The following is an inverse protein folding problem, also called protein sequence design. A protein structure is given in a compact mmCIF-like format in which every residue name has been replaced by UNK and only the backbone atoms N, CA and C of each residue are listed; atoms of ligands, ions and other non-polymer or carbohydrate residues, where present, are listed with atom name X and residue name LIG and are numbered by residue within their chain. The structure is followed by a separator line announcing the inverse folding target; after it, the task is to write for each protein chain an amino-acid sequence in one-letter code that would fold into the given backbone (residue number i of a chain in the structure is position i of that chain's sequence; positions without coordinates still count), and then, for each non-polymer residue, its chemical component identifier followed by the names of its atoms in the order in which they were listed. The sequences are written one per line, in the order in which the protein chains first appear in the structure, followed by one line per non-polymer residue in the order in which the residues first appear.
data_IF_553370145756
#
_entry.id   IF_553370145756
#
_cell.length_a   1.000
_cell.length_b   1.000
_cell.length_c   1.000
_cell.angle_alpha   90.00
_cell.angle_beta   90.00
_cell.angle_gamma   90.00
#
_symmetry.space_group_name_H-M   'P 1'
#
loop_
_entity.id
_entity.type
_entity.pdbx_description
1 polymer ?
#
# COMPACT_ATOMS: atom_id res chain seq x y z
N UNK A 1 9.97 33.60 8.36
CA UNK A 1 10.53 32.38 8.42
C UNK A 1 9.96 31.44 7.40
N UNK A 2 10.37 30.71 6.74
CA UNK A 2 9.20 29.62 5.70
C UNK A 2 9.95 28.44 6.20
N UNK A 3 8.93 27.31 6.60
CA UNK A 3 9.73 26.18 6.60
C UNK A 3 8.47 25.08 6.21
N UNK A 4 9.03 24.62 4.97
CA UNK A 4 8.23 24.04 4.54
C UNK A 4 8.81 22.28 4.03
N UNK A 5 8.48 21.25 3.72
CA UNK A 5 8.86 19.92 3.67
C UNK A 5 9.02 19.94 1.86
N UNK A 6 10.66 19.11 1.81
CA UNK A 6 10.93 19.17 0.06
C UNK A 6 11.76 20.03 -0.46
N UNK A 7 11.07 20.67 -1.38
CA UNK A 7 11.63 21.76 -2.03
C UNK A 7 11.17 23.42 -1.57
N UNK A 8 12.05 24.63 -1.69
CA UNK A 8 11.48 25.63 -1.49
C UNK A 8 10.78 26.66 -1.93
N UNK A 9 9.48 25.92 -1.99
CA UNK A 9 8.27 26.29 -3.55
C UNK A 9 7.37 27.45 -2.42
N UNK A 10 7.10 27.31 -1.32
CA UNK A 10 6.51 28.45 -0.87
C UNK A 10 7.57 29.58 -0.17
N UNK A 11 8.81 29.61 0.08
CA UNK A 11 9.58 30.53 -0.19
C UNK A 11 10.00 30.99 -1.37
N UNK A 12 10.35 30.62 -2.07
CA UNK A 12 10.64 31.21 -3.38
C UNK A 12 9.46 32.27 -3.52
N UNK A 13 8.04 31.38 -3.84
CA UNK A 13 7.20 32.54 -4.08
C UNK A 13 6.92 33.42 -3.09
N UNK A 14 7.27 33.39 -1.65
CA UNK A 14 6.74 34.73 -0.60
C UNK A 14 8.30 35.56 -1.04
N UNK A 15 9.66 34.88 -1.18
CA UNK A 15 10.20 36.26 -1.86
C UNK A 15 10.06 36.73 -2.87
N UNK A 16 9.46 36.13 -4.19
CA UNK A 16 9.23 36.60 -5.04
C UNK A 16 8.14 38.29 -5.19
N UNK A 17 6.95 37.74 -4.40
CA UNK A 17 6.16 38.40 -3.87
C UNK A 17 6.77 39.94 -3.12
N UNK A 18 7.55 39.48 -1.73
CA UNK A 18 7.89 40.53 -0.93
C UNK A 18 8.78 41.39 -1.73
N UNK A 19 9.31 40.92 -3.06
CA UNK A 19 10.38 41.93 -3.19
C UNK A 19 9.31 43.14 -4.48
N UNK A 20 8.08 42.74 -4.47
CA UNK A 20 7.12 43.89 -4.76
C UNK A 20 6.28 44.86 -3.36
N UNK A 21 5.73 43.96 -2.44
CA UNK A 21 5.31 44.68 -1.66
C UNK A 21 5.80 45.08 -0.31
N UNK A 22 7.22 44.37 0.12
CA UNK A 22 8.15 44.69 0.98
C UNK A 22 9.62 44.20 0.59
N UNK A 23 10.04 45.13 -0.13
CA UNK A 23 11.22 44.19 -0.55
C UNK A 23 12.47 44.63 0.55
N UNK A 24 12.08 45.21 1.53
CA UNK A 24 13.00 44.85 2.76
C UNK A 24 12.68 44.04 3.92
N UNK A 25 11.85 43.09 3.62
CA UNK A 25 11.33 41.88 4.78
C UNK A 25 12.55 40.80 4.55
N UNK A 26 13.53 40.74 5.83
CA UNK A 26 14.08 39.31 5.63
C UNK A 26 13.23 38.15 5.74
N UNK A 27 13.59 37.06 4.75
CA UNK A 27 12.77 35.87 4.53
C UNK A 27 14.00 35.01 4.61
N UNK A 28 13.51 34.30 5.77
CA UNK A 28 14.61 32.91 6.35
C UNK A 28 13.99 31.90 5.83
N UNK A 29 15.17 30.95 5.03
CA UNK A 29 14.30 29.12 4.85
C UNK A 29 15.04 28.49 4.35
N UNK A 30 15.00 27.69 3.59
CA UNK A 30 15.99 26.77 3.24
C UNK A 30 16.92 26.43 2.34
N UNK A 31 17.06 28.22 2.37
CA UNK A 31 18.08 29.03 1.59
C UNK A 31 19.39 29.14 2.45
N UNK A 32 18.92 29.55 3.75
CA UNK A 32 19.91 29.85 4.47
C UNK A 32 19.81 29.27 6.13
N UNK A 33 18.97 28.92 6.37
CA UNK A 33 18.41 28.42 7.66
C UNK A 33 17.90 27.05 8.03
N UNK A 34 17.73 26.68 6.97
CA UNK A 34 16.61 25.17 7.44
C UNK A 34 17.35 24.35 6.66
N UNK A 35 17.54 23.17 6.51
CA UNK A 35 18.27 22.29 5.58
C UNK A 35 17.01 22.13 4.57
N UNK A 36 18.00 21.74 2.67
CA UNK A 36 17.09 21.66 2.20
C UNK A 36 16.98 20.66 2.05
N UNK A 37 17.95 19.41 2.29
CA UNK A 37 17.86 18.09 2.09
C UNK A 37 18.21 17.37 3.61
N UNK A 38 17.48 15.91 3.82
CA UNK A 38 17.15 15.81 4.74
C UNK A 38 15.78 15.37 5.71
N UNK A 39 15.28 15.09 6.34
CA UNK A 39 14.15 14.87 7.27
C UNK A 39 13.85 16.10 7.98
N UNK A 40 13.31 17.09 8.10
CA UNK A 40 12.71 17.97 9.00
C UNK A 40 12.50 17.84 10.27
N UNK A 41 13.26 16.94 11.23
CA UNK A 41 13.08 16.92 12.50
C UNK A 41 12.59 18.35 13.58
N UNK A 42 11.92 17.97 14.58
CA UNK A 42 11.63 18.57 15.62
C UNK A 42 13.12 19.49 16.36
N UNK A 43 14.08 19.02 15.86
CA UNK A 43 15.04 19.26 16.60
C UNK A 43 15.95 20.54 15.49
N UNK A 44 15.65 20.92 14.65
CA UNK A 44 16.52 20.86 13.26
C UNK A 44 15.39 22.14 13.07
N UNK A 45 14.55 22.19 13.73
CA UNK A 45 13.27 23.55 13.10
C UNK A 45 13.29 24.09 14.52
N UNK A 46 13.32 23.39 15.71
CA UNK A 46 13.35 24.07 16.57
C UNK A 46 14.80 24.96 16.89
N UNK A 47 15.50 24.52 16.25
CA UNK A 47 17.11 25.25 16.13
C UNK A 47 17.32 26.30 15.35
N UNK A 48 16.42 25.81 14.20
CA UNK A 48 16.38 27.22 13.17
C UNK A 48 15.44 28.24 13.55
N UNK A 49 14.81 28.58 14.09
CA UNK A 49 13.73 29.26 15.17
C UNK A 49 14.32 29.63 16.59
N UNK A 50 15.47 29.12 17.01
CA UNK A 50 15.68 29.52 17.64
C UNK A 50 17.09 30.33 17.65
N UNK A 51 17.84 30.36 16.23
CA UNK A 51 18.54 31.12 15.82
C UNK A 51 18.07 32.20 15.14
N UNK A 52 16.84 32.42 14.48
CA UNK A 52 15.93 33.65 14.28
C UNK A 52 16.08 34.71 15.64
N UNK A 53 15.25 33.90 16.73
CA UNK A 53 14.90 34.38 17.46
C UNK A 53 15.99 34.93 18.50
N UNK A 54 17.22 34.53 18.51
CA UNK A 54 18.95 34.82 18.96
C UNK A 54 18.80 34.15 20.45
N UNK A 55 17.69 32.96 20.40
CA UNK A 55 17.64 31.72 21.76
C UNK A 55 18.62 31.13 21.86
N UNK A 56 18.91 29.86 22.83
CA UNK A 56 20.07 29.34 23.09
C UNK A 56 19.44 28.09 21.81
N UNK A 57 20.33 27.33 21.30
CA UNK A 57 19.88 26.09 20.77
C UNK A 57 19.70 25.05 21.59
N UNK A 58 19.36 23.70 21.17
CA UNK A 58 19.44 23.06 22.21
C UNK A 58 19.92 21.17 21.58
N UNK A 59 20.72 20.58 22.34
CA UNK A 59 21.26 19.49 21.06
C UNK A 59 20.30 18.44 21.37
N UNK A 60 20.26 17.63 19.84
CA UNK A 60 19.23 16.38 20.00
C UNK A 60 19.69 15.47 20.96
N UNK A 61 17.98 15.27 21.32
CA UNK A 61 18.40 13.87 22.62
C UNK A 61 19.18 12.97 22.15
N UNK A 62 19.22 12.46 23.20
CA UNK A 62 20.17 10.87 22.76
C UNK A 62 19.08 9.90 22.28
N UNK A 63 19.25 9.59 21.48
CA UNK A 63 18.21 7.77 21.08
C UNK A 63 18.46 6.98 22.00
N UNK A 64 16.92 6.51 22.21
CA UNK A 64 17.28 5.22 23.12
C UNK A 64 18.29 4.06 22.82
N UNK A 65 18.69 3.28 23.58
CA UNK A 65 19.06 2.40 23.62
C UNK A 65 18.43 1.06 22.21
N UNK A 66 18.78 1.05 21.19
CA UNK A 66 17.90 0.25 19.94
C UNK A 66 18.13 -1.19 20.42
N UNK A 67 18.79 -1.79 21.55
CA UNK A 67 17.98 -2.82 22.65
C UNK A 67 16.52 -3.33 23.35
N UNK A 68 15.89 -1.91 24.13
CA UNK A 68 15.31 -1.79 24.46
C UNK A 68 14.03 -1.33 23.09
N UNK A 69 14.10 -1.04 22.42
CA UNK A 69 13.32 -0.96 21.08
C UNK A 69 12.25 -2.27 20.54
N UNK A 70 11.47 -2.65 20.88
CA UNK A 70 10.18 -3.22 20.04
C UNK A 70 10.82 -3.19 18.74
N UNK A 71 10.83 -4.39 18.07
CA UNK A 71 10.92 -4.70 16.35
C UNK A 71 9.60 -3.94 15.45
N UNK A 72 9.07 -2.87 14.92
CA UNK A 72 8.09 -2.63 14.28
C UNK A 72 8.37 -2.83 12.51
N UNK A 73 8.33 -4.23 12.57
CA UNK A 73 8.04 -4.17 10.99
C UNK A 73 6.85 -3.73 10.29
N UNK A 74 6.93 -3.61 9.21
CA UNK A 74 6.02 -3.26 8.71
C UNK A 74 4.73 -4.14 8.11
N UNK A 75 3.59 -3.71 8.47
CA UNK A 75 2.43 -4.57 8.47
C UNK A 75 1.25 -3.83 8.02
N UNK A 76 0.37 -4.64 7.44
CA UNK A 76 -1.03 -4.63 7.09
C UNK A 76 -1.91 -4.56 8.26
N UNK A 77 -3.04 -3.45 8.19
CA UNK A 77 -4.07 -3.65 8.84
C UNK A 77 -4.68 -5.00 9.23
N UNK A 78 -4.84 -5.47 10.30
CA UNK A 78 -5.85 -7.10 10.76
C UNK A 78 -7.01 -7.26 9.91
N UNK A 79 -6.80 -7.95 9.05
CA UNK A 79 -8.40 -8.12 8.23
C UNK A 79 -7.96 -7.55 6.80
N UNK A 80 -6.46 -6.63 6.70
CA UNK A 80 -6.23 -5.89 5.34
C UNK A 80 -6.90 -7.01 3.99
N UNK A 81 -7.75 -6.61 3.03
CA UNK A 81 -7.77 -7.35 1.99
C UNK A 81 -6.27 -7.76 0.86
N UNK A 82 -5.38 -6.82 0.90
CA UNK A 82 -4.35 -6.72 0.03
C UNK A 82 -3.54 -7.71 0.45
N UNK A 83 -3.72 -8.37 2.29
CA UNK A 83 -2.93 -9.30 2.18
C UNK A 83 -3.45 -10.66 2.04
N UNK A 84 -4.56 -10.78 1.75
CA UNK A 84 -5.04 -12.39 1.25
C UNK A 84 -4.97 -11.77 -0.70
N UNK A 85 -4.59 -10.68 -1.40
CA UNK A 85 -4.34 -10.70 -2.45
C UNK A 85 -2.76 -11.16 -2.75
N UNK A 86 -2.03 -10.85 -2.20
CA UNK A 86 -0.58 -10.97 -2.00
C UNK A 86 -0.08 -12.35 -1.75
N UNK A 87 -1.20 -13.03 -0.56
CA UNK A 87 -0.96 -14.94 -0.45
C UNK A 87 -1.34 -15.35 -1.78
N UNK A 88 -2.82 -14.75 -2.59
CA UNK A 88 -3.24 -15.11 -3.59
C UNK A 88 -2.12 -15.61 -4.41
N UNK A 89 -1.35 -14.45 -4.85
CA UNK A 89 -0.48 -14.14 -5.73
C UNK A 89 0.44 -15.10 -5.63
N UNK A 90 1.28 -15.03 -4.31
CA UNK A 90 2.20 -16.45 -4.27
C UNK A 90 1.92 -17.76 -4.60
N UNK A 91 0.74 -17.70 -4.50
CA UNK A 91 0.52 -19.12 -4.01
C UNK A 91 0.04 -19.35 -5.91
N UNK A 92 -0.60 -18.35 -6.82
CA UNK A 92 -0.68 -18.93 -7.81
C UNK A 92 0.80 -18.65 -8.76
N UNK A 93 1.68 -17.78 -8.56
CA UNK A 93 3.03 -17.18 -9.58
C UNK A 93 3.85 -18.49 -8.74
N UNK A 94 3.94 -18.64 -7.16
CA UNK A 94 4.84 -19.07 -6.51
C UNK A 94 6.20 -18.19 -6.49
N UNK A 95 6.87 -19.00 -5.38
CA UNK A 95 7.81 -17.79 -4.20
C UNK A 95 8.95 -17.60 -5.79
N UNK A 96 9.27 -17.76 -6.65
CA UNK A 96 10.39 -17.34 -7.77
C UNK A 96 10.13 -16.95 -8.80
N UNK A 97 8.78 -15.99 -8.74
CA UNK A 97 8.27 -15.08 -9.86
C UNK A 97 8.44 -13.34 -8.93
N UNK A 98 8.84 -12.27 -10.03
CA UNK A 98 9.09 -11.29 -9.84
C UNK A 98 7.69 -10.82 -9.87
N UNK A 99 7.56 -10.21 -8.46
CA UNK A 99 6.43 -9.10 -8.19
C UNK A 99 6.93 -7.35 -7.83
N UNK A 100 7.46 -6.29 -8.61
CA UNK A 100 7.15 -5.48 -8.83
C UNK A 100 5.97 -5.00 -8.46
N UNK A 101 6.35 -3.69 -7.47
CA UNK A 101 5.06 -3.03 -6.46
C UNK A 101 5.75 -1.69 -6.91
N UNK A 102 4.09 -1.09 -6.34
CA UNK A 102 4.65 0.75 -6.20
C UNK A 102 3.94 1.04 -4.54
N UNK A 103 4.71 1.97 -3.99
CA UNK A 103 4.06 2.78 -3.07
C UNK A 103 2.37 3.11 -2.75
N UNK A 104 2.36 2.36 -1.46
CA UNK A 104 0.99 2.62 -1.06
C UNK A 104 0.61 1.35 0.30
N UNK A 105 -0.32 1.55 0.65
CA UNK A 105 -0.83 0.46 2.09
C UNK A 105 0.02 -0.80 2.17
N UNK A 106 -0.07 -1.53 0.38
CA UNK A 106 0.05 -2.68 0.04
C UNK A 106 1.93 -2.99 -0.10
N UNK A 107 2.83 -1.75 0.07
CA UNK A 107 4.20 -1.84 0.53
C UNK A 107 4.34 -2.44 1.27
N UNK A 108 3.56 -2.46 2.89
CA UNK A 108 3.81 -2.62 4.19
C UNK A 108 3.70 -4.60 3.88
N UNK A 109 3.02 -4.87 2.90
CA UNK A 109 2.95 -6.40 2.58
C UNK A 109 4.77 -7.14 2.58
N UNK A 110 6.23 -6.34 2.34
CA UNK A 110 7.47 -6.66 1.88
C UNK A 110 8.33 -7.99 2.49
N UNK A 111 7.43 -8.06 3.53
CA UNK A 111 8.17 -9.36 3.97
C UNK A 111 7.29 -10.89 4.00
N UNK A 112 5.92 -10.46 2.87
CA UNK A 112 5.55 -11.88 2.58
C UNK A 112 5.88 -12.07 0.97
N UNK A 113 7.03 -11.69 1.15
CA UNK A 113 7.53 -11.72 -0.57
C UNK A 113 6.89 -11.93 -1.94
N UNK A 114 6.34 -10.51 -1.88
CA UNK A 114 5.39 -10.60 -3.21
C UNK A 114 5.48 -9.21 -3.51
N UNK A 115 6.40 -8.24 -3.04
CA UNK A 115 6.78 -6.91 -3.33
C UNK A 115 8.85 -7.36 -3.18
N UNK A 116 9.55 -7.58 -4.83
CA UNK A 116 10.60 -7.04 -4.85
C UNK A 116 10.86 -6.14 -5.02
N UNK A 117 10.51 -4.91 -5.75
CA UNK A 117 11.19 -3.89 -5.67
C UNK A 117 9.64 -2.79 -5.54
N UNK A 118 10.00 -1.88 -5.07
CA UNK A 118 9.05 -0.32 -5.22
C UNK A 118 10.20 0.94 -5.27
N UNK A 119 9.60 1.40 -6.37
CA UNK A 119 10.11 2.99 -7.11
C UNK A 119 9.56 4.24 -6.61
N UNK A 120 8.69 4.30 -7.18
CA UNK A 120 7.71 5.12 -6.95
C UNK A 120 5.93 4.81 -7.31
N UNK A 121 5.11 5.61 -7.14
CA UNK A 121 3.57 5.76 -7.33
C UNK A 121 3.77 5.60 -9.15
N UNK A 122 3.17 4.44 -9.83
CA UNK A 122 2.94 4.20 -10.83
C UNK A 122 3.92 3.67 -11.61
N UNK A 123 5.15 3.36 -10.85
CA UNK A 123 6.07 2.18 -11.69
C UNK A 123 6.12 0.86 -12.14
N UNK A 124 5.49 0.17 -11.48
CA UNK A 124 5.41 -1.57 -10.68
C UNK A 124 4.99 -1.94 -12.66
N UNK A 125 4.21 -1.68 -13.13
CA UNK A 125 3.77 -2.01 -14.54
C UNK A 125 4.57 -1.59 -15.74
N UNK A 126 5.56 -0.21 -15.09
CA UNK A 126 6.64 -0.14 -16.40
C UNK A 126 7.91 -0.76 -15.84
N UNK A 127 8.17 -0.99 -14.82
CA UNK A 127 9.40 -2.18 -14.55
C UNK A 127 9.11 -2.85 -14.46
N UNK A 128 7.73 -4.15 -14.96
CA UNK A 128 7.34 -5.21 -14.92
C UNK A 128 8.01 -5.43 -16.77
N UNK A 129 7.02 -4.11 -17.17
CA UNK A 129 7.14 -4.93 -18.76
C UNK A 129 8.51 -4.18 -18.98
N UNK A 130 9.47 -3.64 -18.21
CA UNK A 130 11.14 -4.04 -19.05
C UNK A 130 11.34 -4.87 -18.21
N UNK A 131 11.05 -5.52 -17.35
CA UNK A 131 12.03 -7.02 -16.70
C UNK A 131 11.64 -7.87 -17.91
N UNK A 132 10.25 -8.05 -18.32
CA UNK A 132 9.96 -8.88 -19.83
C UNK A 132 10.50 -8.51 -20.46
N UNK A 133 10.71 -7.11 -21.27
CA UNK A 133 11.85 -7.21 -22.53
C UNK A 133 12.91 -7.32 -22.48
N UNK A 134 13.58 -7.09 -20.80
CA UNK A 134 15.30 -7.19 -20.38
C UNK A 134 15.21 -8.75 -20.48
N UNK A 135 14.62 -10.03 -20.83
CA UNK A 135 15.01 -10.98 -20.83
C UNK A 135 14.09 -12.21 -20.02
N UNK A 136 13.25 -11.73 -19.20
CA UNK A 136 12.45 -12.95 -18.26
C UNK A 136 11.09 -12.86 -19.12
N UNK A 137 11.20 -13.85 -19.06
CA UNK A 137 9.60 -14.89 -19.93
C UNK A 137 8.48 -15.26 -19.17
N UNK A 138 8.46 -15.26 -18.00
CA UNK A 138 7.28 -16.12 -16.94
C UNK A 138 7.59 -15.28 -15.95
N UNK A 139 6.57 -15.33 -14.73
CA UNK A 139 6.38 -15.56 -13.77
C UNK A 139 6.14 -13.75 -13.36
N UNK A 140 6.01 -12.79 -13.98
CA UNK A 140 6.02 -11.58 -13.75
C UNK A 140 4.73 -10.84 -13.43
N UNK A 141 4.67 -10.51 -12.19
CA UNK A 141 2.62 -10.61 -11.50
C UNK A 141 3.40 -9.23 -10.86
N UNK A 142 2.92 -7.98 -11.29
CA UNK A 142 2.72 -6.49 -10.64
C UNK A 142 1.78 -5.84 -9.81
N UNK A 143 1.74 -5.29 -8.89
CA UNK A 143 1.05 -4.64 -7.97
C UNK A 143 0.77 -3.40 -7.59
N UNK A 144 -0.40 -2.53 -7.71
CA UNK A 144 -0.63 -1.37 -7.59
C UNK A 144 -2.03 -0.77 -6.71
N UNK A 145 -2.18 0.33 -6.40
CA UNK A 145 -3.68 0.79 -5.96
C UNK A 145 -4.14 0.98 -6.92
N UNK A 146 -5.82 0.98 -6.68
CA UNK A 146 -6.53 1.47 -7.75
C UNK A 146 -6.25 3.44 -7.66
N UNK A 147 -5.99 4.40 -6.32
CA UNK A 147 -5.71 5.41 -6.86
C UNK A 147 -4.44 5.76 -7.91
N UNK A 148 -3.34 4.86 -7.49
CA UNK A 148 -2.35 4.55 -8.30
C UNK A 148 -2.32 4.48 -9.75
N UNK A 149 -2.99 3.56 -10.39
CA UNK A 149 -3.35 2.98 -11.68
C UNK A 149 -4.22 4.24 -12.10
N UNK A 150 -5.27 5.17 -11.18
CA UNK A 150 -5.69 6.41 -12.27
C UNK A 150 -4.83 7.57 -11.52
N UNK A 151 -3.94 7.41 -11.29
CA UNK A 151 -2.70 8.81 -10.96
C UNK A 151 -2.03 8.26 -12.25
N UNK A 152 -1.06 7.20 -12.26
CA UNK A 152 0.25 6.88 -12.79
C UNK A 152 0.29 5.80 -14.05
N UNK A 153 -0.83 4.70 -13.13
CA UNK A 153 -0.78 3.34 -13.75
C UNK A 153 -1.03 3.55 -14.83
N UNK A 154 -1.96 3.99 -15.58
CA UNK A 154 -3.13 3.96 -16.86
C UNK A 154 -1.83 4.01 -18.28
N UNK A 155 -0.91 5.00 -18.44
CA UNK A 155 0.21 5.26 -19.47
C UNK A 155 0.99 3.94 -19.07
N UNK A 156 1.27 3.23 -18.51
CA UNK A 156 1.76 2.14 -17.87
C UNK A 156 0.97 0.95 -18.25
N UNK A 157 0.13 1.01 -18.53
CA UNK A 157 -0.77 -0.42 -18.94
C UNK A 157 -1.19 -0.29 -20.64
N UNK A 158 -1.15 1.10 -20.68
CA UNK A 158 -1.49 1.50 -22.31
C UNK A 158 0.28 0.85 -23.12
N UNK A 159 0.93 2.07 -22.36
CA UNK A 159 3.02 0.69 -22.72
C UNK A 159 3.13 -0.43 -22.91
N UNK A 160 2.50 -0.93 -21.76
CA UNK A 160 2.82 -2.52 -21.50
C UNK A 160 2.06 -3.40 -22.90
N UNK A 161 0.32 -2.86 -23.02
CA UNK A 161 -0.07 -3.70 -23.98
C UNK A 161 0.31 -3.43 -25.61
N UNK A 162 0.59 -1.54 -25.60
CA UNK A 162 1.47 -1.11 -27.25
C UNK A 162 2.47 -2.69 -27.26
N UNK A 163 3.48 -2.33 -25.98
CA UNK A 163 4.50 -3.29 -26.67
C UNK A 163 4.49 -4.94 -26.29
N UNK A 164 3.24 -5.24 -25.87
CA UNK A 164 2.88 -6.89 -26.02
C UNK A 164 3.57 -7.42 -24.37
N UNK A 165 3.98 -6.61 -23.47
CA UNK A 165 4.08 -7.35 -22.32
C UNK A 165 3.26 -8.16 -21.96
N UNK A 166 3.86 -9.69 -22.06
CA UNK A 166 2.97 -10.55 -21.51
C UNK A 166 3.52 -10.63 -19.66
N UNK A 167 2.73 -9.90 -18.88
CA UNK A 167 2.34 -9.63 -17.20
C UNK A 167 1.32 -9.76 -17.27
N UNK A 168 1.46 -9.78 -15.30
CA UNK A 168 0.06 -9.85 -15.11
C UNK A 168 -0.06 -8.86 -13.91
N UNK A 169 -1.31 -7.80 -14.27
CA UNK A 169 -1.44 -6.96 -13.05
C UNK A 169 -2.27 -6.81 -12.28
N UNK A 170 -2.10 -6.82 -10.95
CA UNK A 170 -2.83 -6.86 -9.41
C UNK A 170 -3.19 -5.24 -9.46
N UNK A 171 -4.36 -4.89 -9.49
CA UNK A 171 -5.03 -3.26 -8.94
C UNK A 171 -5.34 -4.17 -7.50
N UNK A 172 -5.24 -3.42 -6.89
CA UNK A 172 -5.22 -3.79 -5.67
C UNK A 172 -6.75 -2.33 -4.92
N UNK A 173 -7.74 -2.34 -5.03
CA UNK A 173 -8.74 -1.61 -5.60
C UNK A 173 -9.62 -1.85 -4.04
N UNK A 174 -9.24 -0.77 -2.68
CA UNK A 174 -9.81 -0.51 -1.35
C UNK A 174 -10.11 0.43 -1.33
N UNK A 175 -10.67 1.25 -2.52
CA UNK A 175 -12.30 2.14 -3.13
C UNK A 175 -11.80 3.92 -2.13
N UNK A 176 -9.98 3.72 -1.85
CA UNK A 176 -9.66 4.84 -1.40
C UNK A 176 -8.20 5.08 -1.50
N UNK A 177 -7.56 6.82 -1.40
CA UNK A 177 -6.20 6.56 -1.58
C UNK A 177 -5.49 6.38 0.43
N UNK A 178 -5.38 5.37 0.46
CA UNK A 178 -5.61 4.72 2.35
C UNK A 178 -4.64 5.35 3.36
N UNK A 179 -3.34 5.11 2.26
CA UNK A 179 -1.79 5.74 3.38
C UNK A 179 -2.02 7.13 3.64
N UNK A 180 -2.56 7.84 2.75
CA UNK A 180 -2.52 9.59 2.64
C UNK A 180 -3.23 10.19 3.33
N UNK A 181 -4.19 8.95 4.10
CA UNK A 181 -5.48 9.62 4.63
C UNK A 181 -7.26 9.11 4.18
N UNK A 182 -7.27 8.02 3.40
CA UNK A 182 -8.45 8.18 2.58
C UNK A 182 -8.80 9.04 2.15
N UNK A 183 -8.14 9.82 1.35
CA UNK A 183 -8.45 10.88 0.30
C UNK A 183 -9.77 10.24 -0.89
N UNK A 184 -10.34 10.81 -1.26
CA UNK A 184 -11.25 10.49 -2.29
C UNK A 184 -10.15 10.26 -3.47
N UNK A 185 -10.47 9.62 -4.97
CA UNK A 185 -10.16 9.80 -6.34
C UNK A 185 -11.07 9.21 -7.15
N UNK A 186 -10.55 9.62 -8.25
CA UNK A 186 -11.81 9.37 -9.53
C UNK A 186 -12.57 7.76 -9.51
N UNK A 187 -11.71 6.74 -8.70
CA UNK A 187 -12.52 5.77 -8.71
C UNK A 187 -13.60 5.37 -7.38
N UNK A 188 -13.53 6.38 -6.43
CA UNK A 188 -14.53 6.94 -5.33
C UNK A 188 -16.06 7.39 -5.41
N UNK A 189 -16.02 7.80 -6.91
CA UNK A 189 -17.40 8.68 -6.92
C UNK A 189 -17.75 9.83 -6.51
N UNK A 190 -16.94 10.27 -5.49
CA UNK A 190 -16.73 11.85 -4.75
C UNK A 190 -15.88 12.46 -4.89
N UNK A 191 -15.74 14.06 -4.99
CA UNK A 191 -14.87 14.99 -5.31
C UNK A 191 -14.69 15.10 -3.80
N UNK A 192 -13.50 15.98 -3.75
CA UNK A 192 -12.40 16.24 -2.51
C UNK A 192 -13.72 17.24 -1.25
N UNK A 193 -14.75 17.61 -1.87
CA UNK A 193 -15.33 18.57 -1.04
C UNK A 193 -16.74 17.42 -0.61
N UNK A 194 -16.79 16.11 -1.25
CA UNK A 194 -17.50 15.25 -0.98
C UNK A 194 -18.88 15.22 -1.56
N UNK A 195 -18.85 15.91 -2.50
CA UNK A 195 -20.12 15.74 -3.80
C UNK A 195 -19.93 14.70 -4.67
N UNK A 196 -21.13 14.25 -4.78
CA UNK A 196 -20.82 12.66 -5.90
C UNK A 196 -20.90 13.19 -7.45
N UNK A 197 -19.68 12.19 -7.85
CA UNK A 197 -19.85 12.90 -9.17
C UNK A 197 -18.98 11.42 -10.08
N UNK A 198 -19.03 11.20 -11.26
CA UNK A 198 -18.38 10.19 -11.96
C UNK A 198 -17.56 9.06 -11.35
N UNK A 199 -17.89 7.76 -11.09
CA UNK A 199 -16.88 6.99 -10.75
C UNK A 199 -16.29 5.69 -11.93
N UNK A 200 -14.58 6.12 -11.82
CA UNK A 200 -14.16 5.41 -12.93
C UNK A 200 -14.60 3.87 -12.95
N UNK A 201 -15.01 2.61 -13.75
CA UNK A 201 -14.71 1.61 -13.95
C UNK A 201 -13.40 1.00 -13.98
N UNK A 202 -12.61 0.55 -13.32
CA UNK A 202 -11.27 -0.15 -13.42
C UNK A 202 -11.55 -1.42 -14.67
N UNK A 203 -12.19 -1.98 -14.79
CA UNK A 203 -12.83 -3.04 -15.33
C UNK A 203 -12.61 -2.31 -16.98
N UNK A 204 -13.68 -1.18 -17.25
CA UNK A 204 -13.52 -0.82 -18.57
C UNK A 204 -12.27 0.38 -18.97
N UNK A 205 -11.69 0.41 -17.76
CA UNK A 205 -10.71 1.18 -18.40
C UNK A 205 -9.36 0.53 -18.76
N UNK A 206 -8.96 -0.82 -17.95
CA UNK A 206 -8.65 -1.23 -18.09
C UNK A 206 -8.12 -2.40 -19.88
N UNK A 207 -9.15 -2.63 -20.08
CA UNK A 207 -9.93 -3.29 -21.44
C UNK A 207 -9.34 -2.04 -22.44
N UNK A 208 -9.75 -0.75 -22.74
CA UNK A 208 -9.86 0.28 -23.68
C UNK A 208 -8.44 0.57 -23.43
N UNK A 209 -7.12 0.04 -22.46
CA UNK A 209 -5.63 0.33 -22.38
C UNK A 209 -5.07 -0.91 -23.15
N UNK A 210 -5.97 -1.94 -23.28
CA UNK A 210 -5.65 -3.17 -24.09
C UNK A 210 -4.84 -4.25 -23.42
N UNK A 211 -5.81 -4.48 -22.17
CA UNK A 211 -5.10 -5.66 -21.28
C UNK A 211 -6.52 -6.76 -22.07
N UNK A 212 -5.85 -7.37 -22.19
CA UNK A 212 -6.93 -8.52 -22.17
C UNK A 212 -7.57 -9.97 -21.93
N UNK A 213 -6.81 -9.82 -21.19
CA UNK A 213 -7.91 -10.64 -19.78
C UNK A 213 -7.95 -9.35 -18.48
N UNK A 214 -9.17 -9.59 -18.25
CA UNK A 214 -9.52 -8.36 -17.16
C UNK A 214 -10.49 -9.21 -16.20
N UNK A 215 -10.16 -9.56 -14.93
CA UNK A 215 -10.94 -10.11 -14.20
C UNK A 215 -11.43 -9.24 -13.04
N UNK A 216 -12.18 -9.30 -11.64
CA UNK A 216 -12.72 -8.86 -10.95
C UNK A 216 -13.01 -9.48 -9.64
N UNK A 217 -12.22 -9.46 -8.97
CA UNK A 217 -12.26 -10.72 -7.27
C UNK A 217 -12.13 -10.04 -6.13
N UNK A 218 -12.95 -10.88 -4.81
CA UNK A 218 -12.97 -10.65 -4.00
C UNK A 218 -11.81 -11.63 -3.16
N UNK A 219 -10.63 -10.38 -2.78
CA UNK A 219 -9.65 -11.26 -2.30
C UNK A 219 -10.01 -12.27 -0.84
N UNK A 220 -11.09 -11.96 -0.20
CA UNK A 220 -12.00 -13.01 1.00
C UNK A 220 -12.57 -14.23 0.45
N UNK A 221 -12.71 -14.13 -0.65
CA UNK A 221 -13.04 -15.07 -1.62
C UNK A 221 -12.09 -15.72 -1.97
N UNK A 222 -10.71 -16.85 -1.05
CA UNK A 222 -9.61 -16.69 -1.51
C UNK A 222 -9.48 -17.68 -2.60
N UNK A 223 -10.01 -19.15 -2.64
CA UNK A 223 -10.07 -20.00 -3.43
C UNK A 223 -10.49 -19.37 -4.82
N UNK A 224 -11.11 -18.59 -5.03
CA UNK A 224 -11.45 -18.17 -6.33
C UNK A 224 -10.47 -17.05 -6.56
N UNK A 225 -9.90 -16.33 -5.91
CA UNK A 225 -8.95 -15.35 -5.62
C UNK A 225 -7.55 -16.21 -6.32
N UNK A 226 -7.32 -17.18 -6.10
CA UNK A 226 -6.28 -17.77 -6.07
C UNK A 226 -6.41 -18.49 -7.72
N UNK A 227 -7.27 -19.00 -7.87
CA UNK A 227 -7.93 -19.66 -9.58
C UNK A 227 -8.22 -18.38 -11.32
N UNK A 228 -8.45 -16.88 -10.21
CA UNK A 228 -8.23 -15.99 -11.17
C UNK A 228 -6.88 -15.50 -11.47
N UNK A 229 -6.19 -15.55 -10.24
CA UNK A 229 -4.47 -15.15 -10.31
C UNK A 229 -3.90 -16.43 -11.43
N UNK A 230 -4.21 -17.44 -11.19
CA UNK A 230 -3.92 -18.94 -11.86
C UNK A 230 -4.22 -18.64 -13.53
N UNK A 231 -5.17 -18.44 -13.74
CA UNK A 231 -5.80 -17.96 -14.99
C UNK A 231 -5.22 -17.04 -15.69
N UNK A 232 -4.67 -16.00 -14.77
CA UNK A 232 -3.72 -14.39 -15.52
C UNK A 232 -2.48 -14.59 -15.65
N UNK A 233 -2.07 -15.50 -14.97
CA UNK A 233 -0.45 -16.36 -14.92
C UNK A 233 -0.31 -16.94 -16.66
N UNK A 234 -1.44 -17.44 -16.74
CA UNK A 234 -1.23 -18.45 -18.01
C UNK A 234 -2.11 -17.97 -19.33
N UNK A 235 -2.41 -16.96 -19.14
CA UNK A 235 -3.02 -16.06 -20.18
C UNK A 235 -1.57 -15.58 -20.79
N UNK A 236 -1.62 -15.76 -22.67
CA UNK A 236 -1.08 -15.59 -22.96
C UNK A 236 -0.59 -14.03 -23.94
N UNK A 237 -1.12 -13.67 -22.54
CA UNK A 237 -0.79 -11.64 -23.07
C UNK A 237 -0.59 -10.80 -21.54
N UNK A 238 -1.09 -9.77 -21.94
CA UNK A 238 -1.45 -8.59 -20.55
C UNK A 238 -2.84 -9.12 -19.92
N UNK A 239 -2.88 -9.64 -19.07
CA UNK A 239 -4.17 -10.03 -17.96
C UNK A 239 -4.09 -8.71 -16.44
N UNK A 240 -5.18 -8.52 -16.30
CA UNK A 240 -5.25 -8.14 -15.33
C UNK A 240 -6.44 -8.28 -13.78
N UNK A 241 -6.17 -8.33 -12.71
CA UNK A 241 -6.62 -8.59 -11.92
C UNK A 241 -6.99 -7.64 -10.98
N UNK A 242 -8.45 -7.17 -10.98
CA UNK A 242 -8.50 -6.14 -9.65
C UNK A 242 -9.12 -6.51 -8.51
N UNK A 243 -8.40 -6.87 -7.62
CA UNK A 243 -9.15 -7.21 -6.43
C UNK A 243 -9.73 -6.18 -5.52
N UNK A 244 -11.04 -6.63 -5.11
CA UNK A 244 -11.81 -5.66 -4.41
C UNK A 244 -11.98 -5.65 -3.86
N UNK A 245 -11.63 -4.91 -2.53
CA UNK A 245 -12.22 -5.25 -0.87
C UNK A 245 -11.64 -3.93 -0.14
N UNK A 246 -13.05 -2.63 0.15
CA UNK A 246 -12.62 -1.64 1.00
C UNK A 246 -11.75 -1.91 2.07
N UNK A 247 -11.16 -0.98 2.04
CA UNK A 247 -10.23 -0.09 3.33
C UNK A 247 -10.89 -0.91 4.66
N UNK A 248 -10.28 -1.70 5.42
CA UNK A 248 -10.99 -2.39 6.77
C UNK A 248 -11.64 -1.50 7.45
N UNK A 249 -10.63 -0.30 7.54
CA UNK A 249 -10.73 1.06 8.67
C UNK A 249 -11.95 1.77 7.90
N UNK A 250 -12.04 1.96 6.51
CA UNK A 250 -12.94 2.55 5.92
C UNK A 250 -14.62 1.92 6.30
N UNK A 251 -14.71 0.70 6.07
CA UNK A 251 -15.84 -0.38 6.10
C UNK A 251 -16.08 -0.53 7.58
N UNK A 252 -15.13 -0.30 8.57
CA UNK A 252 -15.68 -0.31 9.94
C UNK A 252 -16.51 0.94 10.79
N UNK A 253 -15.91 1.91 9.67
CA UNK A 253 -16.22 3.53 10.02
C UNK A 253 -17.69 3.69 9.32
N UNK A 254 -17.93 2.99 8.06
CA UNK A 254 -18.99 2.63 7.39
C UNK A 254 -19.93 1.79 8.47
N UNK A 255 -19.53 1.14 9.95
CA UNK A 255 -20.48 0.06 10.56
C UNK A 255 -20.42 -1.42 9.70
N UNK A 256 -19.45 -1.45 8.82
CA UNK A 256 -19.04 -3.00 9.16
C UNK A 256 -18.51 -3.66 9.93
N UNK A 257 -19.44 -4.61 10.97
CA UNK A 257 -18.56 -5.32 12.08
C UNK A 257 -18.74 -6.99 11.78
N UNK A 258 -17.74 -7.23 10.71
CA UNK A 258 -17.96 -8.93 11.09
C UNK A 258 -17.92 -9.57 12.49
N UNK A 259 -18.04 -10.94 12.90
CA UNK A 259 -17.59 -11.33 14.00
C UNK A 259 -16.53 -11.78 13.80
N UNK A 260 -15.40 -11.27 15.05
CA UNK A 260 -14.20 -12.04 15.18
C UNK A 260 -14.03 -13.45 15.19
N UNK A 261 -12.62 -14.25 14.97
CA UNK A 261 -12.39 -15.33 15.20
C UNK A 261 -12.28 -15.74 16.17
N UNK A 262 -11.81 -17.14 16.60
CA UNK A 262 -11.29 -17.69 17.58
C UNK A 262 -10.56 -18.77 16.73
N UNK A 263 -9.11 -19.12 18.16
CA UNK A 263 -9.28 -20.70 17.64
C UNK A 263 -9.55 -21.57 18.68
N UNK A 264 -9.92 -22.87 18.58
CA UNK A 264 -10.25 -24.29 18.74
C UNK A 264 -9.42 -25.03 19.13
N UNK A 265 -9.88 -25.92 19.98
CA UNK A 265 -9.09 -26.81 19.85
C UNK A 265 -8.44 -27.89 19.28
N UNK A 266 -8.73 -27.81 17.85
CA UNK A 266 -8.22 -28.40 16.59
C UNK A 266 -6.97 -28.40 16.24
N UNK A 267 -6.43 -27.12 16.60
CA UNK A 267 -5.31 -26.69 16.53
C UNK A 267 -3.87 -27.38 16.44
N UNK A 268 -3.23 -27.55 15.64
CA UNK A 268 -2.18 -28.51 15.55
C UNK A 268 -0.92 -27.97 15.40
N UNK A 269 -1.08 -26.06 15.78
CA UNK A 269 -0.08 -25.61 16.11
C UNK A 269 1.48 -25.72 14.56
N UNK A 270 1.02 -25.75 13.70
CA UNK A 270 1.56 -25.80 11.65
C UNK A 270 1.81 -24.12 11.18
N UNK A 271 1.45 -23.32 11.85
CA UNK A 271 2.28 -21.94 11.91
C UNK A 271 1.70 -21.46 10.51
N UNK A 272 0.71 -22.27 9.53
CA UNK A 272 0.26 -21.37 8.21
C UNK A 272 -0.20 -20.05 8.63
N UNK A 273 -1.45 -19.70 9.65
CA UNK A 273 -2.09 -18.80 10.04
C UNK A 273 -1.24 -17.78 10.62
N UNK A 274 0.13 -18.31 10.89
CA UNK A 274 1.12 -17.21 11.82
C UNK A 274 2.40 -16.52 10.40
N UNK A 275 2.52 -17.46 9.81
CA UNK A 275 3.25 -17.19 8.30
C UNK A 275 2.15 -16.42 7.11
N UNK A 276 0.78 -16.12 7.28
CA UNK A 276 -0.19 -15.87 6.56
C UNK A 276 0.55 -13.78 7.28
N UNK A 277 0.68 -13.48 8.60
CA UNK A 277 1.12 -12.21 8.67
C UNK A 277 0.49 -11.31 9.24
N UNK A 278 -1.07 -11.77 10.12
CA UNK A 278 -2.31 -11.25 10.13
C UNK A 278 -1.40 -10.64 11.99
N UNK A 279 -1.54 -9.27 12.33
CA UNK A 279 -1.18 -8.76 13.83
C UNK A 279 -2.38 -9.06 14.62
N UNK A 280 -3.51 -9.67 14.35
CA UNK A 280 -4.72 -10.35 14.90
C UNK A 280 -4.28 -12.09 15.90
N UNK A 281 -2.98 -12.67 15.50
CA UNK A 281 -2.75 -13.65 15.21
C UNK A 281 -1.95 -13.90 16.20
N UNK A 282 -1.58 -14.62 17.54
CA UNK A 282 0.21 -14.68 17.98
C UNK A 282 -0.37 -16.05 17.89
N UNK A 283 1.10 -16.89 18.83
CA UNK A 283 1.79 -17.69 18.83
C UNK A 283 2.06 -18.28 20.20
N UNK A 284 1.26 -18.73 20.95
CA UNK A 284 1.34 -19.28 22.66
C UNK A 284 1.26 -20.66 22.68
N UNK A 285 2.21 -21.40 23.11
CA UNK A 285 1.83 -22.05 23.98
C UNK A 285 1.55 -23.26 23.05
N UNK A 286 2.53 -23.45 21.80
CA UNK A 286 2.44 -24.41 20.37
C UNK A 286 1.00 -24.03 20.24
N UNK A 287 0.24 -23.40 20.09
CA UNK A 287 -0.79 -23.27 19.06
C UNK A 287 -1.07 -21.63 18.91
N UNK A 288 -1.73 -21.35 18.13
CA UNK A 288 -2.28 -19.82 17.41
C UNK A 288 -3.50 -19.37 18.25
N UNK A 289 -3.37 -18.22 18.66
CA UNK A 289 -4.37 -17.42 19.50
C UNK A 289 -4.73 -16.02 18.49
N UNK A 290 -6.07 -15.79 18.57
CA UNK A 290 -6.36 -14.62 18.09
C UNK A 290 -6.91 -13.70 19.17
N UNK A 291 -6.10 -12.50 18.97
CA UNK A 291 -6.37 -11.31 19.68
C UNK A 291 -7.67 -10.37 19.39
N UNK A 292 -7.69 -9.46 20.27
CA UNK A 292 -8.96 -8.18 20.01
C UNK A 292 -8.76 -7.28 18.71
N UNK A 293 -7.36 -7.38 18.21
CA UNK A 293 -7.34 -6.77 16.71
C UNK A 293 -7.94 -6.99 15.75
N UNK A 294 -8.33 -8.53 15.96
CA UNK A 294 -9.48 -9.54 14.71
C UNK A 294 -10.66 -8.72 13.89
N UNK A 295 -10.68 -8.69 12.96
CA UNK A 295 -11.57 -7.86 11.67
C UNK A 295 -12.86 -8.94 11.49
N UNK A 296 -12.86 -10.46 11.76
CA UNK A 296 -13.61 -11.15 11.14
C UNK A 296 -13.39 -11.23 9.41
N UNK A 297 -12.19 -11.16 9.09
CA UNK A 297 -12.30 -10.95 7.58
C UNK A 297 -12.56 -12.95 7.19
N UNK A 298 -11.99 -13.55 8.08
CA UNK A 298 -12.44 -14.86 7.37
C UNK A 298 -11.05 -16.03 6.80
N UNK A 299 -9.99 -14.67 6.34
CA UNK A 299 -9.10 -15.34 5.80
C UNK A 299 -8.03 -16.56 5.77
N UNK A 300 -7.65 -16.50 7.41
CA UNK A 300 -7.46 -17.39 8.08
C UNK A 300 -7.83 -18.61 8.92
N UNK A 301 -9.02 -18.57 8.50
CA UNK A 301 -9.98 -19.88 8.02
C UNK A 301 -9.97 -20.63 7.62
N UNK A 302 -9.89 -20.14 6.12
CA UNK A 302 -9.91 -20.46 4.73
C UNK A 302 -8.63 -21.12 4.96
N UNK A 303 -6.96 -20.60 5.15
CA UNK A 303 -5.87 -21.59 4.72
C UNK A 303 -5.60 -22.49 5.77
N UNK A 304 -6.56 -22.43 7.03
CA UNK A 304 -6.37 -23.47 7.83
C UNK A 304 -6.48 -24.86 8.04
N UNK A 305 -6.17 -26.00 7.68
CA UNK A 305 -5.94 -27.12 7.25
C UNK A 305 -6.58 -28.06 8.21
N UNK A 306 -6.79 -27.70 9.74
CA UNK A 306 -7.58 -28.40 10.51
C UNK A 306 -8.37 -27.77 10.78
N UNK A 307 -9.16 -26.82 10.49
CA UNK A 307 -10.45 -26.28 10.35
C UNK A 307 -10.71 -25.37 11.98
N UNK A 308 -9.61 -25.49 12.44
CA UNK A 308 -9.48 -24.88 13.93
C UNK A 308 -9.40 -23.43 14.19
N UNK A 309 -10.39 -22.37 13.16
CA UNK A 309 -10.33 -21.60 13.23
C UNK A 309 -11.90 -20.76 12.99
N UNK A 310 -12.46 -20.50 13.72
CA UNK A 310 -13.88 -20.11 13.76
C UNK A 310 -14.41 -18.94 14.30
N UNK A 311 -15.84 -18.69 13.87
CA UNK A 311 -16.40 -17.10 14.43
C UNK A 311 -16.64 -17.79 15.70
N UNK A 312 -16.82 -16.71 16.52
CA UNK A 312 -16.88 -16.65 18.65
C UNK A 312 -18.00 -16.56 18.39
N UNK A 313 -18.77 -17.22 19.26
CA UNK A 313 -20.33 -17.74 19.53
C UNK A 313 -20.65 -16.39 19.75
N UNK A 314 -21.68 -15.86 19.36
CA UNK A 314 -22.94 -14.90 19.52
C UNK A 314 -23.15 -14.40 21.25
#
# INVERSE_FOLDING_TARGET
MVIEELEPVVEEQVKILARTVNPGLEILGKEDSIPRQGELDIITVRNAIARMMKRPERPAAKSPDPSILPPRPPSLCPGCGHRATYYAMKKAFGKNAIFPSDIGCYTMAVNMGTVDTCLCMGASITLASGIRHGGETEGICCSLGDSTFLHGGMTGLLNAAYNKARITVAILDNSTTAMTGHQPHPGTGVTATGEPTVQVSLEALAKALGAGLVETVDPYQLDETIKSFERARDYPGLSVIIARRPCVIKARKAGQRPRPLQVNDECKGCKICIDFGCPAIEFEEERARINSLCTGCGVCAAICPASAIEEVAP
#
